data_IF_689299453413
#
_entry.id   IF_689299453413
#
_cell.length_a   1.000
_cell.length_b   1.000
_cell.length_c   1.000
_cell.angle_alpha   90.00
_cell.angle_beta   90.00
_cell.angle_gamma   90.00
#
_symmetry.space_group_name_H-M   'P 1'
#
loop_
_entity.id
_entity.type
_entity.pdbx_description
1 polymer ?
#
# COMPACT_ATOMS: atom_id res chain seq x y z
N UNK A 1 -10.60 -11.42 -8.48
CA UNK A 1 -11.55 -10.67 -7.91
C UNK A 1 -12.92 -11.28 -7.41
N UNK A 2 -13.42 -11.28 -5.78
CA UNK A 2 -14.83 -11.63 -5.86
C UNK A 2 -15.53 -11.67 -4.66
N UNK A 3 -16.44 -10.24 -4.73
CA UNK A 3 -17.46 -9.15 -4.52
C UNK A 3 -17.92 -10.18 -2.60
N UNK A 4 -18.31 -11.52 -3.46
CA UNK A 4 -18.88 -12.24 -2.33
C UNK A 4 -17.58 -12.33 -1.09
N UNK A 5 -16.72 -13.18 -1.48
CA UNK A 5 -15.48 -13.36 -0.54
C UNK A 5 -15.35 -12.73 0.35
N UNK A 6 -15.44 -11.13 -0.25
CA UNK A 6 -14.51 -9.87 0.31
C UNK A 6 -16.13 -9.59 1.57
N UNK A 7 -17.20 -9.75 0.84
CA UNK A 7 -18.20 -9.50 2.26
C UNK A 7 -18.14 -10.83 3.12
N UNK A 8 -17.88 -12.27 2.97
CA UNK A 8 -18.24 -13.23 3.85
C UNK A 8 -16.78 -12.72 4.71
N UNK A 9 -15.93 -12.49 4.49
CA UNK A 9 -14.40 -12.29 5.24
C UNK A 9 -14.81 -11.00 6.13
N UNK A 10 -15.90 -10.24 5.85
CA UNK A 10 -15.57 -9.31 6.82
C UNK A 10 -16.64 -9.11 7.49
N UNK A 11 -17.61 -9.56 7.19
CA UNK A 11 -18.59 -10.24 8.11
C UNK A 11 -18.23 -11.29 9.61
N UNK A 12 -17.45 -12.47 8.92
CA UNK A 12 -16.71 -13.15 9.57
C UNK A 12 -16.13 -12.79 10.26
N UNK A 13 -15.51 -11.82 9.99
CA UNK A 13 -14.23 -11.18 11.43
C UNK A 13 -15.26 -9.73 12.12
N UNK A 14 -16.21 -9.60 11.67
CA UNK A 14 -16.91 -8.37 12.41
C UNK A 14 -17.70 -9.62 13.58
N UNK A 15 -18.32 -10.71 13.33
CA UNK A 15 -19.14 -11.57 14.43
C UNK A 15 -18.27 -11.92 15.10
N UNK A 16 -17.03 -12.41 14.31
CA UNK A 16 -16.14 -12.72 15.66
C UNK A 16 -15.68 -11.84 17.23
N UNK A 17 -14.97 -10.65 16.02
CA UNK A 17 -14.59 -9.51 16.94
C UNK A 17 -16.51 -9.11 18.20
N UNK A 18 -17.06 -8.80 17.54
CA UNK A 18 -18.45 -8.97 18.48
C UNK A 18 -18.89 -10.16 19.45
N UNK A 19 -18.36 -11.47 19.09
CA UNK A 19 -18.84 -12.55 20.24
C UNK A 19 -17.46 -12.67 21.24
N UNK A 20 -16.42 -11.66 20.96
CA UNK A 20 -15.33 -11.60 21.87
C UNK A 20 -15.24 -10.47 22.40
N UNK A 21 -16.19 -9.14 22.56
CA UNK A 21 -16.18 -8.13 23.08
C UNK A 21 -15.32 -6.96 22.94
N UNK A 22 -14.58 -7.43 21.33
CA UNK A 22 -13.35 -6.80 20.95
C UNK A 22 -13.83 -6.23 19.57
N UNK A 23 -12.91 -5.37 19.03
CA UNK A 23 -13.21 -4.63 17.91
C UNK A 23 -11.97 -5.08 16.72
N UNK A 24 -12.47 -5.03 15.55
CA UNK A 24 -11.77 -5.49 14.22
C UNK A 24 -10.29 -4.33 14.10
N UNK A 25 -9.47 -4.95 13.05
CA UNK A 25 -8.34 -3.92 13.13
C UNK A 25 -8.12 -4.43 11.24
N UNK A 26 -8.27 -3.32 10.38
CA UNK A 26 -8.19 -3.78 8.65
C UNK A 26 -7.24 -2.83 8.36
N UNK A 27 -6.56 -3.67 7.66
CA UNK A 27 -4.90 -3.54 7.50
C UNK A 27 -4.81 -3.86 5.72
N UNK A 28 -4.66 -3.00 5.10
CA UNK A 28 -4.47 -3.53 3.44
C UNK A 28 -2.82 -3.76 3.01
N UNK A 29 -1.83 -2.89 3.64
CA UNK A 29 -0.84 -2.73 3.36
C UNK A 29 0.14 -2.71 4.85
N UNK A 30 1.11 -3.11 5.02
CA UNK A 30 2.03 -2.63 6.08
C UNK A 30 3.83 -2.82 5.16
N UNK A 31 4.60 -2.81 6.46
CA UNK A 31 6.16 -2.80 6.22
C UNK A 31 6.67 -4.11 5.61
N UNK A 32 5.52 -5.07 5.84
CA UNK A 32 6.35 -6.82 5.51
C UNK A 32 5.57 -7.32 4.36
N UNK A 33 4.74 -6.34 3.48
CA UNK A 33 4.14 -7.16 2.57
C UNK A 33 4.56 -6.12 1.28
N UNK A 34 4.30 -6.32 0.13
CA UNK A 34 3.94 -5.93 -1.14
C UNK A 34 2.72 -4.77 -1.36
N UNK A 35 3.00 -3.36 -1.16
CA UNK A 35 1.69 -2.27 -1.51
C UNK A 35 1.13 -3.05 -2.26
N UNK A 36 -0.45 -3.00 -1.66
CA UNK A 36 -1.38 -3.41 -2.32
C UNK A 36 -1.82 -2.84 -3.77
N UNK A 37 -1.62 -1.37 -3.97
CA UNK A 37 -1.51 -1.25 -5.11
C UNK A 37 -1.33 -1.93 -6.13
N UNK A 38 0.13 -2.18 -6.17
CA UNK A 38 0.96 -3.79 -6.62
C UNK A 38 0.06 -4.71 -6.42
N UNK A 39 -0.43 -5.42 -5.89
CA UNK A 39 -1.00 -6.43 -5.45
C UNK A 39 -2.27 -6.57 -6.23
N UNK A 40 -2.87 -5.69 -6.19
CA UNK A 40 -4.45 -5.66 -6.77
C UNK A 40 -4.02 -5.00 -8.55
N UNK A 41 -3.13 -4.64 -8.71
CA UNK A 41 -2.90 -4.83 -10.08
C UNK A 41 -2.38 -6.62 -11.21
N UNK A 42 -1.96 -7.29 -10.13
CA UNK A 42 -1.62 -8.57 -10.55
C UNK A 42 -3.08 -9.62 -10.81
N UNK A 43 -2.90 -10.22 -11.50
CA UNK A 43 -3.73 -10.73 -12.51
C UNK A 43 -3.77 -12.61 -11.69
N UNK A 44 -4.79 -13.20 -11.23
CA UNK A 44 -4.44 -14.86 -10.71
C UNK A 44 -4.56 -14.76 -9.36
N UNK A 45 -4.16 -16.19 -9.23
CA UNK A 45 -3.52 -16.46 -7.49
C UNK A 45 -2.99 -15.66 -7.17
N UNK A 46 -2.54 -15.13 -6.10
CA UNK A 46 -1.29 -13.94 -5.86
C UNK A 46 -0.19 -15.32 -4.79
N UNK A 47 0.51 -15.84 -5.03
CA UNK A 47 2.01 -16.17 -4.41
C UNK A 47 2.65 -15.40 -4.44
N UNK A 48 2.84 -14.66 -2.93
CA UNK A 48 3.43 -13.43 -3.39
C UNK A 48 5.07 -13.77 -3.58
N UNK A 49 5.51 -14.67 -2.91
CA UNK A 49 6.86 -15.00 -3.13
C UNK A 49 7.26 -15.86 -4.83
N UNK A 50 6.48 -16.47 -5.24
CA UNK A 50 6.88 -17.02 -6.33
C UNK A 50 6.59 -15.68 -7.23
N UNK A 51 5.64 -14.89 -7.39
CA UNK A 51 5.55 -13.97 -7.93
C UNK A 51 6.48 -12.90 -7.92
N UNK A 52 7.01 -12.45 -6.56
CA UNK A 52 7.91 -11.90 -6.56
C UNK A 52 9.35 -11.88 -7.49
N UNK A 53 9.58 -13.23 -7.26
CA UNK A 53 10.98 -13.94 -7.59
C UNK A 53 10.66 -14.27 -8.80
N UNK A 54 9.55 -14.42 -9.72
CA UNK A 54 9.71 -14.54 -11.15
C UNK A 54 9.39 -13.07 -12.02
N UNK A 55 9.28 -11.56 -11.24
CA UNK A 55 8.79 -10.64 -11.86
C UNK A 55 9.57 -9.31 -11.36
N UNK A 56 10.40 -10.02 -10.50
CA UNK A 56 11.20 -8.53 -10.42
C UNK A 56 11.95 -8.31 -11.69
N UNK A 57 11.98 -6.90 -11.83
CA UNK A 57 12.94 -6.64 -13.01
C UNK A 57 11.90 -6.31 -14.25
N UNK A 58 10.59 -6.92 -13.76
CA UNK A 58 9.69 -6.83 -15.15
C UNK A 58 8.47 -7.45 -14.58
N UNK A 59 7.69 -6.40 -14.22
CA UNK A 59 6.69 -6.32 -13.18
C UNK A 59 5.98 -6.60 -13.84
N UNK A 60 4.98 -7.20 -14.22
CA UNK A 60 3.53 -7.48 -14.83
C UNK A 60 2.19 -6.66 -13.64
N UNK A 61 2.36 -5.96 -13.82
CA UNK A 61 1.47 -5.19 -13.16
C UNK A 61 0.56 -4.35 -14.00
N UNK A 62 -0.91 -3.99 -13.99
CA UNK A 62 -1.94 -3.24 -14.21
C UNK A 62 -1.95 -2.33 -13.41
N UNK A 63 -1.19 -1.21 -13.34
CA UNK A 63 -1.15 -0.19 -12.15
C UNK A 63 -2.42 0.22 -12.31
N UNK A 64 -3.32 0.87 -13.49
CA UNK A 64 -4.35 1.61 -13.61
C UNK A 64 -5.34 0.48 -12.83
N UNK A 65 -5.58 -0.83 -12.89
CA UNK A 65 -6.87 -1.63 -12.59
C UNK A 65 -6.35 -1.76 -10.82
N UNK A 66 -4.95 -1.58 -10.74
CA UNK A 66 -3.90 -2.14 -9.16
C UNK A 66 -4.88 -0.84 -8.43
N UNK A 67 -4.70 0.64 -8.89
CA UNK A 67 -5.07 1.76 -7.85
C UNK A 67 -6.51 1.81 -8.06
N UNK A 68 -7.33 1.19 -9.07
CA UNK A 68 -9.09 1.57 -8.74
C UNK A 68 -9.71 0.74 -8.04
N UNK A 69 -8.50 -0.93 -7.81
CA UNK A 69 -8.99 -1.79 -6.93
C UNK A 69 -8.32 -1.54 -5.73
N UNK A 70 -7.66 -0.83 -5.37
CA UNK A 70 -6.91 -0.56 -4.24
C UNK A 70 -8.08 0.84 -3.18
N UNK A 71 -8.54 1.70 -4.42
CA UNK A 71 -9.20 2.83 -4.53
C UNK A 71 -10.65 2.25 -3.61
N UNK A 72 -11.35 1.03 -4.29
CA UNK A 72 -12.42 0.41 -3.46
C UNK A 72 -12.21 -0.20 -2.57
N UNK A 73 -11.13 -0.75 -2.08
CA UNK A 73 -10.65 -1.58 -0.88
C UNK A 73 -10.41 -0.52 -0.34
N UNK A 74 -9.94 0.13 -0.43
CA UNK A 74 -9.86 1.57 0.68
C UNK A 74 -11.03 2.32 1.58
N UNK A 75 -11.95 2.45 0.25
CA UNK A 75 -13.05 2.86 0.91
C UNK A 75 -13.99 1.83 1.47
N UNK A 76 -14.32 0.38 1.01
CA UNK A 76 -14.55 -0.51 2.11
C UNK A 76 -13.89 -0.71 3.14
N UNK A 77 -12.81 -0.66 3.08
CA UNK A 77 -12.54 -1.17 4.65
C UNK A 77 -12.35 0.44 5.53
N UNK A 78 -12.32 1.75 5.36
CA UNK A 78 -12.62 2.78 6.20
C UNK A 78 -13.82 3.11 6.08
N UNK A 79 -14.81 2.31 5.72
CA UNK A 79 -16.19 1.94 5.87
C UNK A 79 -16.75 1.45 6.68
N UNK A 80 -15.84 0.19 7.24
CA UNK A 80 -16.53 -0.70 8.25
C UNK A 80 -16.37 -0.28 9.55
N UNK A 81 -16.67 -0.96 10.91
CA UNK A 81 -16.21 -0.52 12.12
C UNK A 81 -14.98 -1.19 12.53
N UNK A 82 -14.66 -0.42 13.23
CA UNK A 82 -12.99 -0.76 14.13
C UNK A 82 -12.12 0.17 13.37
N UNK A 83 -11.02 -0.25 13.86
CA UNK A 83 -9.86 0.38 13.42
C UNK A 83 -8.68 0.25 12.09
N UNK A 84 -8.66 1.05 11.64
CA UNK A 84 -7.88 0.90 10.29
C UNK A 84 -6.44 1.78 10.50
N UNK A 85 -5.59 0.56 9.58
CA UNK A 85 -4.49 0.56 9.79
C UNK A 85 -4.15 1.41 8.41
N UNK A 86 -3.29 2.86 7.78
CA UNK A 86 -2.89 3.08 6.92
C UNK A 86 -1.04 3.05 6.60
N UNK A 87 -1.40 2.85 6.00
CA UNK A 87 0.53 2.24 5.57
C UNK A 87 1.04 3.18 4.86
N UNK A 88 2.29 4.31 5.10
CA UNK A 88 2.71 5.46 4.89
C UNK A 88 2.65 4.86 3.09
N UNK A 89 2.71 6.21 2.17
CA UNK A 89 2.49 5.83 1.17
C UNK A 89 1.34 5.32 -0.09
N UNK A 90 0.49 4.71 0.81
CA UNK A 90 -0.95 4.30 0.04
C UNK A 90 -1.61 5.20 0.04
N UNK A 91 -1.98 6.45 0.75
CA UNK A 91 -2.29 7.95 0.44
C UNK A 91 -2.02 8.76 -0.97
N UNK A 92 -0.74 7.51 -1.08
CA UNK A 92 0.03 8.76 -2.72
C UNK A 92 -0.37 7.36 -3.75
N UNK A 93 -0.66 6.45 -3.97
CA UNK A 93 -0.85 5.15 -4.70
C UNK A 93 0.32 4.67 -4.92
N UNK A 94 1.67 5.06 -4.45
CA UNK A 94 2.74 3.97 -4.28
C UNK A 94 2.50 3.09 -4.62
N UNK A 95 3.36 2.07 -5.97
CA UNK A 95 3.86 1.32 -6.32
C UNK A 95 4.76 0.46 -5.39
N UNK A 96 4.84 -0.48 -5.34
CA UNK A 96 6.06 -1.55 -5.06
C UNK A 96 7.35 -1.03 -5.76
N UNK A 97 8.53 -0.89 -5.12
CA UNK A 97 9.70 -0.84 -6.02
C UNK A 97 10.07 -1.98 -6.04
N UNK A 98 10.29 -2.52 -7.46
CA UNK A 98 10.48 -4.07 -7.92
C UNK A 98 11.70 -4.31 -8.68
N UNK A 99 12.86 -3.14 -8.78
CA UNK A 99 13.61 -2.71 -9.26
C UNK A 99 14.68 -2.53 -8.54
N UNK A 100 14.80 -2.32 -7.11
CA UNK A 100 16.29 -2.46 -6.54
C UNK A 100 17.11 -3.88 -6.84
N UNK A 101 18.51 -2.96 -6.91
CA UNK A 101 19.47 -3.83 -6.96
C UNK A 101 19.78 -4.99 -5.98
N UNK A 102 20.81 -5.87 -5.97
CA UNK A 102 20.76 -7.00 -5.38
C UNK A 102 21.93 -6.19 -4.17
N UNK A 103 22.69 -5.35 -4.56
CA UNK A 103 23.73 -4.76 -4.15
C UNK A 103 23.45 -4.02 -2.93
N UNK A 104 22.05 -3.42 -3.14
CA UNK A 104 21.71 -2.39 -2.49
C UNK A 104 20.40 -2.72 -1.60
N UNK A 105 20.07 -3.75 -1.90
CA UNK A 105 18.88 -4.61 -0.61
C UNK A 105 19.48 -4.47 0.71
N UNK A 106 18.59 -4.94 1.44
CA UNK A 106 18.65 -4.41 3.28
C UNK A 106 18.22 -5.00 3.62
N UNK A 107 17.31 -6.23 3.12
CA UNK A 107 16.34 -7.07 4.04
C UNK A 107 17.05 -8.33 4.26
N UNK A 108 17.37 -8.35 5.87
CA UNK A 108 18.05 -9.33 5.86
C UNK A 108 17.02 -10.94 5.54
N UNK A 109 15.94 -11.11 5.27
CA UNK A 109 14.87 -11.65 4.80
C UNK A 109 15.60 -12.16 3.46
N UNK A 110 16.11 -11.36 2.49
CA UNK A 110 16.82 -11.29 1.39
C UNK A 110 17.85 -12.10 1.40
N UNK A 111 19.04 -11.67 2.12
CA UNK A 111 20.05 -12.91 2.34
C UNK A 111 19.95 -14.50 3.65
N UNK A 112 18.97 -14.19 4.11
CA UNK A 112 18.94 -15.58 5.05
C UNK A 112 18.52 -16.73 3.45
N UNK A 113 17.50 -15.68 2.60
CA UNK A 113 16.71 -16.96 1.62
C UNK A 113 17.11 -16.04 0.19
N UNK A 114 18.18 -16.49 -0.32
CA UNK A 114 18.59 -15.60 -1.84
C UNK A 114 17.79 -16.55 -3.00
N UNK A 115 17.60 -17.85 -2.61
CA UNK A 115 17.10 -18.41 -3.29
C UNK A 115 15.59 -17.61 -4.08
N UNK A 116 14.42 -17.57 -2.57
CA UNK A 116 13.27 -17.06 -2.75
C UNK A 116 13.17 -15.75 -3.27
N UNK A 117 14.56 -14.44 -3.31
CA UNK A 117 14.51 -13.51 -3.75
C UNK A 117 13.55 -12.48 -3.39
N UNK A 118 12.87 -12.69 -2.10
CA UNK A 118 11.85 -12.24 -0.85
C UNK A 118 12.94 -10.84 -0.67
N UNK A 119 11.83 -9.97 -0.62
CA UNK A 119 12.44 -8.72 0.24
C UNK A 119 10.85 -7.75 0.48
N UNK A 120 11.24 -7.28 1.47
CA UNK A 120 10.60 -6.20 1.96
C UNK A 120 11.19 -5.09 1.81
N UNK A 121 11.77 -4.60 1.02
CA UNK A 121 12.57 -2.88 1.01
C UNK A 121 11.84 -2.58 -0.21
N UNK A 122 11.43 -3.03 -1.03
CA UNK A 122 10.25 -2.37 -2.03
C UNK A 122 9.50 -1.25 -1.76
N UNK A 123 8.35 -1.76 -0.36
CA UNK A 123 7.28 -1.40 0.47
C UNK A 123 8.21 -0.06 1.33
N UNK A 124 9.43 -0.37 1.78
CA UNK A 124 10.29 0.62 2.88
C UNK A 124 10.95 1.65 2.04
N UNK A 125 10.81 1.86 0.60
CA UNK A 125 11.85 2.95 -0.01
C UNK A 125 11.18 4.54 0.48
N UNK A 126 12.20 5.47 0.91
CA UNK A 126 11.63 6.75 1.11
C UNK A 126 10.29 7.37 0.46
N UNK A 127 10.03 8.16 0.76
CA UNK A 127 8.84 8.62 0.22
C UNK A 127 9.10 9.76 -0.41
N UNK A 128 7.81 10.14 -1.80
CA UNK A 128 8.60 11.42 -1.91
C UNK A 128 7.54 12.56 -1.31
N UNK A 129 8.14 13.43 -1.27
CA UNK A 129 7.76 15.12 -0.63
C UNK A 129 7.35 16.47 -2.00
N UNK A 130 8.27 16.21 -3.09
CA UNK A 130 8.42 16.81 -3.92
C UNK A 130 8.45 16.63 -5.06
N UNK A 131 7.79 17.37 -6.58
CA UNK A 131 8.18 16.54 -7.84
C UNK A 131 9.48 16.57 -8.28
N UNK A 132 10.54 17.70 -7.63
CA UNK A 132 12.49 17.24 -7.99
C UNK A 132 12.85 16.24 -7.39
N UNK A 133 13.43 15.14 -8.08
CA UNK A 133 14.03 14.38 -7.56
C UNK A 133 15.41 14.62 -6.53
N UNK A 134 15.53 16.13 -6.72
CA UNK A 134 16.74 16.67 -5.80
C UNK A 134 16.03 15.99 -4.19
N UNK A 135 17.20 15.98 -3.44
CA UNK A 135 17.42 15.43 -2.25
C UNK A 135 16.56 14.15 -1.95
N UNK A 136 16.59 13.40 -2.63
CA UNK A 136 15.74 12.28 -3.13
C UNK A 136 14.06 12.35 -2.56
N UNK A 137 13.88 13.30 -3.59
CA UNK A 137 12.41 13.82 -3.45
C UNK A 137 11.82 14.67 -2.67
N UNK A 138 13.22 15.22 -2.02
CA UNK A 138 12.73 15.94 -0.60
C UNK A 138 12.62 15.36 0.51
N UNK A 139 13.08 14.35 0.47
CA UNK A 139 12.75 13.36 1.71
C UNK A 139 14.15 13.56 3.24
N UNK A 140 15.18 14.44 2.14
CA UNK A 140 16.23 14.45 2.62
C UNK A 140 16.79 15.75 3.23
N UNK A 141 17.07 16.83 3.52
CA UNK A 141 17.72 17.91 4.04
C UNK A 141 19.29 18.78 2.86
N UNK A 142 19.58 16.95 2.67
CA UNK A 142 20.58 17.48 2.03
C UNK A 142 20.90 16.49 0.60
N UNK A 143 22.00 16.89 -0.31
CA UNK A 143 22.06 16.42 -1.33
C UNK A 143 23.23 14.94 -0.84
N UNK A 144 22.11 13.79 -0.67
CA UNK A 144 22.28 12.38 -0.37
C UNK A 144 22.16 11.19 -0.77
N UNK A 145 22.12 10.33 -0.88
CA UNK A 145 21.32 9.06 -2.00
C UNK A 145 20.49 8.60 -0.93
N UNK A 146 19.74 8.03 -0.89
CA UNK A 146 18.20 7.18 0.88
C UNK A 146 19.67 6.12 0.40
N UNK A 147 18.84 5.26 1.45
CA UNK A 147 19.03 3.77 2.13
C UNK A 147 19.14 3.05 1.32
N UNK A 148 17.63 2.90 0.54
CA UNK A 148 17.18 2.28 -0.35
C UNK A 148 16.83 3.60 -1.64
N UNK A 149 16.90 2.74 -2.67
CA UNK A 149 16.56 4.01 -4.36
C UNK A 149 15.27 3.83 -4.57
N UNK A 150 15.06 5.11 -4.77
CA UNK A 150 13.88 5.80 -5.09
C UNK A 150 13.51 5.49 -6.52
N UNK A 151 12.45 4.82 -7.02
CA UNK A 151 12.52 5.06 -8.66
C UNK A 151 12.32 6.13 -8.83
N UNK A 152 12.49 6.27 -11.14
CA UNK A 152 12.54 7.24 -11.62
C UNK A 152 11.04 7.71 -11.78
N UNK A 153 10.38 8.66 -11.67
CA UNK A 153 9.26 9.36 -11.37
C UNK A 153 8.10 9.25 -10.41
N UNK A 154 8.86 8.91 -9.54
CA UNK A 154 8.13 8.90 -8.00
C UNK A 154 8.00 10.90 -7.49
N UNK A 155 8.58 11.52 -8.28
CA UNK A 155 8.15 12.82 -8.58
C UNK A 155 6.48 13.35 -8.24
N UNK A 156 5.92 12.58 -9.37
CA UNK A 156 4.63 12.10 -9.62
C UNK A 156 3.84 11.98 -8.61
N UNK A 157 4.27 11.40 -8.12
CA UNK A 157 3.23 10.66 -6.74
C UNK A 157 3.51 11.68 -5.47
N UNK A 158 4.28 12.45 -5.50
CA UNK A 158 4.88 13.15 -4.25
C UNK A 158 3.32 14.17 -4.07
N UNK A 159 3.36 14.58 -2.48
CA UNK A 159 2.78 15.05 -1.90
C UNK A 159 2.40 16.13 -2.67
N UNK A 160 3.27 16.91 -2.51
CA UNK A 160 2.79 18.47 -3.56
C UNK A 160 2.38 18.34 -4.50
N UNK A 161 2.30 18.05 -5.56
CA UNK A 161 1.39 17.17 -6.80
C UNK A 161 0.39 16.58 -6.53
N UNK A 162 0.32 16.09 -5.74
CA UNK A 162 -0.97 14.66 -5.33
C UNK A 162 -2.23 16.08 -4.27
N UNK A 163 -1.52 17.23 -3.50
CA UNK A 163 -2.47 17.78 -3.05
C UNK A 163 -2.96 18.83 -3.90
N UNK A 164 -2.21 19.19 -4.98
CA UNK A 164 -2.82 20.46 -5.88
C UNK A 164 -3.67 19.86 -6.91
N UNK A 165 -4.27 18.64 -6.52
CA UNK A 165 -4.89 18.04 -7.42
C UNK A 165 -6.01 17.35 -6.66
N UNK A 166 -7.43 17.69 -7.44
CA UNK A 166 -8.44 16.99 -6.87
C UNK A 166 -8.98 15.68 -6.91
N UNK A 167 -8.21 15.22 -8.16
CA UNK A 167 -8.51 13.47 -8.77
C UNK A 167 -7.24 12.78 -7.90
N UNK A 168 -6.30 13.37 -7.60
CA UNK A 168 -5.09 12.38 -6.48
C UNK A 168 -5.76 11.42 -5.57
N UNK A 169 -5.11 10.30 -5.31
CA UNK A 169 -5.00 9.12 -4.29
C UNK A 169 -5.34 10.23 -3.34
N UNK A 170 -4.22 11.21 -2.46
CA UNK A 170 -4.46 11.65 -1.58
C UNK A 170 -5.93 13.00 -1.24
N UNK A 171 -6.33 12.98 -2.12
CA UNK A 171 -7.42 14.00 -2.08
C UNK A 171 -8.35 12.84 -1.88
N UNK A 172 -8.38 11.66 -2.16
CA UNK A 172 -9.27 10.91 -2.49
C UNK A 172 -9.74 10.35 -0.74
N UNK A 173 -8.12 9.75 -0.32
CA UNK A 173 -7.92 9.66 1.41
C UNK A 173 -8.44 10.49 2.36
N UNK A 174 -8.03 12.17 2.17
CA UNK A 174 -9.19 12.79 3.07
C UNK A 174 -9.87 13.25 2.98
N UNK A 175 -10.85 13.21 1.43
CA UNK A 175 -12.17 12.71 1.53
C UNK A 175 -12.81 11.92 2.09
N UNK A 176 -12.26 10.55 1.96
CA UNK A 176 -12.73 9.59 2.78
C UNK A 176 -12.72 9.28 3.83
N UNK A 177 -11.70 9.72 4.76
CA UNK A 177 -11.47 10.02 6.19
C UNK A 177 -12.38 11.32 6.97
N UNK A 178 -12.76 12.30 5.96
CA UNK A 178 -13.70 13.07 6.53
C UNK A 178 -14.73 12.52 6.63
N UNK A 179 -15.05 11.58 5.82
CA UNK A 179 -16.56 10.74 5.67
C UNK A 179 -16.72 9.90 6.82
N UNK A 180 -15.51 9.16 6.66
CA UNK A 180 -15.08 8.18 8.27
C UNK A 180 -15.94 8.81 9.26
N UNK A 181 -15.36 10.24 9.86
CA UNK A 181 -15.58 10.58 10.87
C UNK A 181 -17.17 10.93 11.19
N UNK A 182 -18.51 10.70 10.14
CA UNK A 182 -19.59 10.73 10.36
C UNK A 182 -20.03 9.33 10.64
N UNK A 183 -19.61 8.60 10.41
CA UNK A 183 -20.28 7.48 10.40
C UNK A 183 -19.87 6.93 12.32
N UNK A 184 -21.12 6.58 12.91
CA UNK A 184 -20.52 5.77 14.04
C UNK A 184 -19.89 4.52 13.80
N UNK A 185 -18.70 4.62 13.53
CA UNK A 185 -17.30 3.10 13.80
C UNK A 185 -17.38 2.60 14.79
N UNK A 186 -17.99 2.86 15.55
CA UNK A 186 -18.17 2.26 17.06
C UNK A 186 -19.70 1.71 17.57
N UNK A 187 -20.66 2.29 16.44
CA UNK A 187 -22.05 1.73 16.99
C UNK A 187 -22.00 -0.26 16.55
N UNK A 188 -22.90 -1.09 17.88
CA UNK A 188 -22.94 -1.99 17.45
C UNK A 188 -23.55 -2.99 16.00
N UNK A 189 -23.11 -3.70 15.69
CA UNK A 189 -23.96 -4.55 14.12
C UNK A 189 -25.31 -5.13 15.26
N UNK A 190 -26.40 -4.38 14.80
CA UNK A 190 -27.69 -4.75 14.97
C UNK A 190 -27.99 -5.64 14.08
#
# INVERSE_FOLDING_TARGET
WNAYKVHELAEKALLRAHELGSSNTWVLSNHDIIRHATRFGVDGTFDTGKWFKANRFNPKVNVKQGLERATAMTMLLLALPGSTYLYQGEELGLQENMEIPDELMQDPQFFRNPDLGLSRDGCRVPLPWTASAANAYGFSTRDVEPWLPQPDGWGSYAIGPEHDSDASMLTLYQRILRSRKSLDAEAPLE
#
